data_IF_519705456462
#
_entry.id   IF_519705456462
#
_cell.length_a   1.000
_cell.length_b   1.000
_cell.length_c   1.000
_cell.angle_alpha   90.00
_cell.angle_beta   90.00
_cell.angle_gamma   90.00
#
_symmetry.space_group_name_H-M   'P 1'
#
loop_
_entity.id
_entity.type
_entity.pdbx_description
1 polymer ?
#
# COMPACT_ATOMS: atom_id res chain seq x y z
N UNK A 1 -32.72 3.46 8.84
CA UNK A 1 -32.78 1.81 9.19
C UNK A 1 -31.34 1.30 9.01
N UNK A 2 -30.65 0.55 10.52
CA UNK A 2 -29.39 -0.01 10.61
C UNK A 2 -29.25 -1.38 9.84
N UNK A 3 -28.95 -1.95 9.23
CA UNK A 3 -28.69 -3.01 8.57
C UNK A 3 -28.85 -3.80 9.08
N UNK A 4 -29.61 -4.80 8.75
CA UNK A 4 -29.42 -6.33 9.58
C UNK A 4 -28.90 -7.47 8.82
N UNK A 5 -27.56 -7.24 8.80
CA UNK A 5 -26.64 -8.72 8.36
C UNK A 5 -25.10 -8.41 8.75
N UNK A 6 -24.57 -8.73 9.86
CA UNK A 6 -23.26 -8.98 9.56
C UNK A 6 -22.65 -9.81 10.44
N UNK A 7 -23.33 -10.89 10.29
CA UNK A 7 -22.80 -12.37 10.98
C UNK A 7 -21.23 -11.91 10.57
N UNK A 8 -20.39 -11.51 11.72
CA UNK A 8 -19.35 -10.79 11.80
C UNK A 8 -17.93 -11.81 10.52
N UNK A 9 -18.08 -11.16 9.09
CA UNK A 9 -16.77 -11.55 8.99
C UNK A 9 -15.23 -11.37 9.19
N UNK A 10 -14.50 -11.66 9.60
CA UNK A 10 -13.74 -11.69 10.80
C UNK A 10 -12.57 -10.71 9.68
N UNK A 11 -12.45 -11.14 8.48
CA UNK A 11 -11.38 -10.67 7.85
C UNK A 11 -12.08 -9.48 6.93
N UNK A 12 -11.40 -8.57 6.57
CA UNK A 12 -11.26 -7.25 5.96
C UNK A 12 -10.60 -7.61 4.31
N UNK A 13 -11.31 -7.54 3.48
CA UNK A 13 -10.75 -7.68 1.98
C UNK A 13 -10.85 -6.38 1.28
N UNK A 14 -9.49 -6.57 0.94
CA UNK A 14 -8.85 -4.83 0.65
C UNK A 14 -8.72 -4.75 -0.93
N UNK A 15 -9.17 -3.83 -1.93
CA UNK A 15 -8.64 -3.17 -3.48
C UNK A 15 -7.53 -2.84 -3.41
N UNK A 16 -6.92 -2.76 -4.83
CA UNK A 16 -5.83 -1.95 -4.98
C UNK A 16 -5.49 -1.44 -5.65
N UNK A 17 -5.69 0.05 -5.47
CA UNK A 17 -5.21 1.24 -6.39
C UNK A 17 -6.04 1.73 -7.23
N UNK A 18 -7.15 0.72 -7.82
CA UNK A 18 -7.12 0.95 -9.42
C UNK A 18 -8.26 -0.36 -9.99
N UNK A 19 -9.20 0.34 -10.22
CA UNK A 19 -10.41 -0.87 -11.29
C UNK A 19 -10.32 -1.35 -12.80
N UNK A 20 -11.00 -2.65 -12.45
CA UNK A 20 -10.91 -3.09 -14.31
C UNK A 20 -12.11 -2.81 -15.06
N UNK A 21 -13.21 -2.72 -14.08
CA UNK A 21 -14.54 -2.31 -15.16
C UNK A 21 -15.07 -0.76 -15.44
N UNK A 22 -14.89 -0.44 -13.63
CA UNK A 22 -15.29 1.18 -12.99
C UNK A 22 -14.64 2.17 -13.47
N UNK A 23 -15.06 3.29 -14.77
CA UNK A 23 -14.26 3.95 -15.04
C UNK A 23 -13.87 5.32 -13.75
N UNK A 24 -13.33 4.64 -13.03
CA UNK A 24 -12.70 5.02 -11.64
C UNK A 24 -11.48 5.19 -12.40
N UNK A 25 -10.82 6.56 -12.60
CA UNK A 25 -9.15 6.95 -12.93
C UNK A 25 -8.26 7.83 -12.11
N UNK A 26 -7.54 7.43 -11.63
CA UNK A 26 -6.31 8.32 -11.22
C UNK A 26 -5.65 8.94 -12.37
N UNK A 27 -4.92 10.13 -12.64
CA UNK A 27 -4.69 10.92 -13.56
C UNK A 27 -3.03 10.79 -12.98
N UNK A 28 -1.99 11.12 -13.80
CA UNK A 28 -0.54 11.23 -13.41
C UNK A 28 0.02 12.27 -14.47
N UNK A 29 1.04 12.60 -14.44
CA UNK A 29 2.04 13.29 -15.35
C UNK A 29 3.56 12.40 -15.34
N UNK A 30 4.17 13.39 -16.47
CA UNK A 30 5.83 12.70 -16.49
C UNK A 30 6.64 13.99 -15.50
N UNK A 31 7.50 14.36 -15.47
CA UNK A 31 8.62 14.92 -15.43
C UNK A 31 9.14 16.05 -16.86
N UNK A 32 9.20 14.75 -17.83
CA UNK A 32 9.40 15.40 -19.45
C UNK A 32 8.02 16.44 -19.75
N UNK A 33 6.78 16.54 -19.81
CA UNK A 33 5.96 16.57 -19.60
C UNK A 33 5.63 18.13 -19.12
N UNK A 34 5.70 18.11 -18.18
CA UNK A 34 5.59 19.22 -16.75
C UNK A 34 6.85 20.54 -16.93
N UNK A 35 8.41 19.94 -17.03
CA UNK A 35 9.31 20.64 -17.31
C UNK A 35 8.97 21.45 -18.79
N UNK A 36 8.45 20.83 -19.37
CA UNK A 36 8.28 21.83 -21.05
C UNK A 36 7.44 23.02 -21.07
N UNK A 37 6.74 23.08 -19.96
CA UNK A 37 5.66 24.12 -19.31
C UNK A 37 6.01 24.90 -18.64
N UNK A 38 5.60 26.61 -18.52
CA UNK A 38 5.96 27.33 -18.14
C UNK A 38 5.75 27.12 -15.97
N UNK A 39 6.00 27.44 -15.08
CA UNK A 39 5.92 26.67 -14.03
C UNK A 39 4.98 27.37 -13.65
N UNK A 40 4.02 28.38 -13.70
CA UNK A 40 2.85 28.61 -13.32
C UNK A 40 1.79 27.76 -14.22
N UNK A 41 1.74 27.45 -15.67
CA UNK A 41 1.05 26.36 -16.48
C UNK A 41 0.74 25.15 -16.00
N UNK A 42 2.43 24.75 -15.23
CA UNK A 42 2.57 23.28 -14.72
C UNK A 42 1.50 23.23 -13.31
N UNK A 43 2.00 24.12 -12.54
CA UNK A 43 1.14 23.83 -11.10
C UNK A 43 -0.34 23.95 -11.65
N UNK A 44 -0.88 24.73 -12.77
CA UNK A 44 -2.36 24.62 -12.86
C UNK A 44 -3.01 23.40 -13.20
N UNK A 45 -1.79 22.94 -14.05
CA UNK A 45 -2.09 21.34 -14.65
C UNK A 45 -1.94 20.15 -12.84
N UNK A 46 -1.05 20.63 -12.39
CA UNK A 46 -0.99 19.79 -11.20
C UNK A 46 -2.35 19.93 -10.35
N UNK A 47 -2.26 21.42 -10.32
CA UNK A 47 -3.86 21.50 -9.32
C UNK A 47 -4.88 20.64 -10.14
N UNK A 48 -4.92 20.87 -10.96
CA UNK A 48 -6.52 19.80 -12.13
C UNK A 48 -5.70 18.10 -11.60
N UNK A 49 -5.12 18.05 -11.70
CA UNK A 49 -4.40 16.51 -11.38
C UNK A 49 -5.18 16.06 -10.35
N UNK A 50 -4.58 16.89 -9.31
CA UNK A 50 -4.57 16.57 -7.83
C UNK A 50 -6.29 17.01 -7.62
N UNK A 51 -7.06 17.39 -7.82
CA UNK A 51 -9.09 17.85 -8.11
C UNK A 51 -9.44 16.39 -8.48
N UNK A 52 -8.71 16.07 -9.65
CA UNK A 52 -9.07 14.86 -10.65
C UNK A 52 -9.08 13.31 -9.86
N UNK A 53 -8.44 13.29 -9.04
CA UNK A 53 -7.47 12.63 -8.19
C UNK A 53 -8.42 12.45 -6.59
N UNK A 54 -8.78 13.44 -6.24
CA UNK A 54 -9.31 13.39 -4.99
C UNK A 54 -10.58 12.78 -5.30
N UNK A 55 -11.14 13.24 -6.36
CA UNK A 55 -13.06 12.70 -6.66
C UNK A 55 -12.81 11.45 -7.19
N UNK A 56 -11.97 11.37 -7.69
CA UNK A 56 -11.65 9.19 -8.00
C UNK A 56 -11.42 8.82 -6.78
N UNK A 57 -10.61 9.00 -5.51
CA UNK A 57 -10.82 8.62 -4.33
C UNK A 57 -12.09 8.83 -3.82
N UNK A 58 -12.67 9.52 -3.90
CA UNK A 58 -14.30 9.87 -3.04
C UNK A 58 -14.94 8.16 -3.96
N UNK A 59 -14.85 8.41 -5.40
CA UNK A 59 -15.61 7.43 -6.00
C UNK A 59 -14.84 6.45 -5.69
N UNK A 60 -14.02 5.82 -5.79
CA UNK A 60 -13.46 4.75 -5.13
C UNK A 60 -14.12 4.15 -3.73
N UNK A 61 -14.12 5.01 -2.68
CA UNK A 61 -14.49 4.61 -1.75
C UNK A 61 -16.31 4.61 -1.64
N UNK A 62 -16.58 5.29 -2.22
CA UNK A 62 -18.08 4.98 -2.53
C UNK A 62 -18.31 3.69 -3.60
N UNK A 63 -17.59 3.01 -4.45
CA UNK A 63 -17.46 2.08 -4.92
C UNK A 63 -17.59 1.36 -3.77
N UNK A 64 -16.24 0.73 -3.19
CA UNK A 64 -16.21 0.28 -1.76
C UNK A 64 -17.12 0.06 -0.97
N UNK A 65 -17.91 1.09 -0.44
CA UNK A 65 -18.85 1.23 0.77
C UNK A 65 -20.13 0.64 0.00
N UNK A 66 -20.94 0.54 -1.38
CA UNK A 66 -21.87 -0.04 -1.72
C UNK A 66 -21.35 -1.43 -2.11
N UNK A 67 -20.09 -1.85 -2.47
CA UNK A 67 -20.06 -3.53 -2.62
C UNK A 67 -19.26 -4.03 -1.57
N UNK A 68 -19.52 -3.62 0.06
CA UNK A 68 -18.76 -4.02 1.03
C UNK A 68 -17.50 -4.83 0.82
N UNK A 69 -16.81 -3.78 0.15
CA UNK A 69 -15.07 -3.86 0.40
C UNK A 69 -14.55 -3.07 1.36
N UNK A 70 -13.94 -3.54 2.34
CA UNK A 70 -13.94 -3.16 2.97
C UNK A 70 -12.24 -2.20 3.79
N UNK A 71 -11.44 -2.57 2.06
CA UNK A 71 -9.89 -1.89 2.66
C UNK A 71 -10.20 -1.37 0.75
N UNK A 72 -8.75 -0.36 0.85
CA UNK A 72 -8.86 0.59 -0.26
C UNK A 72 -7.26 0.70 -0.41
N UNK A 73 -6.56 0.40 -0.87
CA UNK A 73 -4.64 0.86 -0.94
C UNK A 73 -5.38 2.11 -2.62
N UNK A 74 -4.68 2.88 -1.79
CA UNK A 74 -5.13 4.36 -2.44
C UNK A 74 -3.54 4.43 -3.21
N UNK A 75 -3.92 5.19 -4.58
CA UNK A 75 -3.00 5.10 -5.87
C UNK A 75 -2.02 6.11 -5.66
N UNK A 76 0.19 5.59 -4.85
CA UNK A 76 0.89 6.41 -4.21
C UNK A 76 1.03 7.63 -4.88
N UNK A 77 1.08 7.62 -6.33
CA UNK A 77 0.77 9.02 -7.17
C UNK A 77 -0.43 9.90 -6.92
N UNK A 78 -1.35 9.94 -6.02
CA UNK A 78 -2.44 10.81 -5.93
C UNK A 78 -2.24 12.33 -5.72
N UNK A 79 -1.05 12.79 -5.63
CA UNK A 79 -0.50 13.94 -5.79
C UNK A 79 1.02 13.70 -6.59
N UNK A 80 0.85 13.84 -8.18
CA UNK A 80 2.21 13.66 -8.99
C UNK A 80 2.81 14.75 -8.88
N UNK A 81 4.25 13.81 -8.79
CA UNK A 81 6.00 14.46 -9.13
C UNK A 81 5.84 15.17 -8.08
N UNK A 82 5.15 15.67 -6.77
CA UNK A 82 5.03 16.00 -5.36
C UNK A 82 6.14 16.22 -5.02
N UNK A 83 7.16 15.06 -5.09
CA UNK A 83 8.94 15.24 -4.29
C UNK A 83 9.59 15.38 -5.10
N UNK A 84 9.51 15.69 -6.75
CA UNK A 84 10.46 15.11 -7.70
C UNK A 84 11.67 16.92 -7.64
N UNK A 85 12.80 16.35 -7.86
CA UNK A 85 13.42 17.48 -7.46
C UNK A 85 13.77 18.93 -8.16
N UNK A 86 12.73 18.73 -9.55
CA UNK A 86 13.04 19.59 -10.57
C UNK A 86 11.46 20.11 -10.57
N UNK A 87 10.42 19.42 -10.01
CA UNK A 87 9.09 19.60 -10.68
C UNK A 87 7.93 19.75 -9.25
N UNK A 88 8.56 19.29 -8.09
CA UNK A 88 7.98 19.19 -6.83
C UNK A 88 7.47 20.28 -6.51
N UNK A 89 6.50 20.86 -5.32
CA UNK A 89 5.62 21.58 -5.00
C UNK A 89 5.17 21.53 -3.33
N UNK A 90 4.42 22.62 -3.21
CA UNK A 90 3.78 22.47 -2.06
C UNK A 90 2.15 22.85 -1.73
N UNK A 91 1.47 22.05 -1.34
CA UNK A 91 0.24 22.38 -1.86
C UNK A 91 -0.37 23.64 -1.71
N UNK A 92 0.21 24.75 -0.68
CA UNK A 92 0.25 26.36 -1.16
C UNK A 92 0.94 26.32 -2.26
N UNK A 93 1.57 26.33 -3.11
CA UNK A 93 2.30 26.60 -4.88
C UNK A 93 0.85 26.56 -5.62
N UNK A 94 -0.02 25.26 -5.09
CA UNK A 94 -0.97 25.20 -6.30
C UNK A 94 -2.05 26.14 -6.44
N UNK A 95 -2.95 26.73 -7.12
CA UNK A 95 -4.25 27.56 -7.11
C UNK A 95 -5.20 26.34 -6.57
N UNK A 96 -5.93 26.98 -5.64
CA UNK A 96 -6.76 26.54 -4.95
C UNK A 96 -6.42 25.33 -4.16
N UNK A 97 -4.86 25.26 -3.66
CA UNK A 97 -4.38 24.13 -2.99
C UNK A 97 -5.05 23.74 -1.80
N UNK A 98 -5.42 24.65 -1.34
CA UNK A 98 -6.39 24.44 0.24
C UNK A 98 -7.27 23.55 0.16
N UNK A 99 -8.28 23.98 -0.88
CA UNK A 99 -9.69 23.59 -0.97
C UNK A 99 -9.36 21.87 -1.54
N UNK A 100 -8.09 21.83 -2.59
CA UNK A 100 -7.81 20.11 -2.76
C UNK A 100 -7.59 19.29 -1.63
N UNK A 101 -6.73 19.99 -0.23
CA UNK A 101 -6.74 19.06 0.82
C UNK A 101 -8.14 19.06 1.45
N UNK A 102 -9.27 19.78 1.35
CA UNK A 102 -10.43 19.57 2.09
C UNK A 102 -11.37 18.45 1.16
N UNK A 103 -11.10 18.05 -0.12
CA UNK A 103 -11.60 17.18 -0.52
C UNK A 103 -10.83 15.83 -0.45
N UNK A 104 -9.32 15.98 0.06
CA UNK A 104 -8.99 14.39 0.34
C UNK A 104 -9.70 14.26 1.96
N UNK A 105 -9.31 15.25 2.99
CA UNK A 105 -10.16 15.24 4.13
C UNK A 105 -11.17 14.91 4.20
N UNK A 106 -12.26 15.36 3.30
CA UNK A 106 -13.72 14.64 3.16
C UNK A 106 -13.45 13.13 2.47
N UNK A 107 -12.63 12.68 1.55
CA UNK A 107 -12.31 11.13 1.49
C UNK A 107 -12.21 10.35 2.79
N UNK A 108 -11.10 10.93 3.63
CA UNK A 108 -10.26 10.38 4.89
C UNK A 108 -12.05 10.46 6.13
N UNK A 109 -12.51 11.03 6.23
CA UNK A 109 -13.77 11.30 6.75
C UNK A 109 -14.76 10.03 6.15
N UNK A 110 -15.16 10.04 4.77
CA UNK A 110 -16.01 9.33 4.02
C UNK A 110 -15.18 7.62 4.86
N UNK A 111 -14.66 7.49 4.23
CA UNK A 111 -13.45 6.08 4.80
C UNK A 111 -14.12 5.80 6.24
N UNK A 112 -13.70 6.54 7.26
CA UNK A 112 -14.08 6.71 8.49
C UNK A 112 -15.62 6.09 8.74
N UNK A 113 -16.31 6.61 7.99
CA UNK A 113 -18.04 6.57 8.72
C UNK A 113 -18.46 5.25 7.82
N UNK A 114 -18.20 5.00 7.00
CA UNK A 114 -18.12 4.03 5.89
C UNK A 114 -17.48 2.32 6.35
N UNK A 115 -16.84 2.42 7.55
CA UNK A 115 -15.34 1.58 7.97
C UNK A 115 -14.84 0.97 7.00
N UNK A 116 -14.27 1.76 6.01
CA UNK A 116 -13.42 1.39 5.01
C UNK A 116 -11.66 1.70 5.41
N UNK A 117 -10.77 0.85 5.46
CA UNK A 117 -9.65 1.05 5.54
C UNK A 117 -8.53 1.54 4.44
N UNK A 118 -7.92 2.40 4.96
CA UNK A 118 -6.81 2.91 3.83
C UNK A 118 -5.66 2.91 4.07
N UNK A 119 -4.91 2.98 2.72
CA UNK A 119 -3.46 1.96 3.45
C UNK A 119 -2.46 2.73 1.89
N UNK A 120 -1.14 3.06 1.74
CA UNK A 120 -0.31 2.93 1.15
C UNK A 120 0.93 2.16 0.39
N UNK A 121 1.09 1.88 -0.57
CA UNK A 121 2.15 1.05 -0.81
C UNK A 121 2.82 1.88 -1.98
N UNK A 122 3.87 2.77 -1.88
CA UNK A 122 4.65 3.67 -2.47
C UNK A 122 5.64 2.30 -3.05
N UNK A 123 6.24 3.09 -4.67
CA UNK A 123 7.24 2.49 -5.54
C UNK A 123 8.49 1.74 -5.06
N UNK A 124 9.01 0.99 -6.34
CA UNK A 124 10.01 0.06 -5.36
C UNK A 124 11.11 0.79 -5.39
N UNK A 125 11.15 2.35 -5.92
CA UNK A 125 12.11 3.35 -5.97
C UNK A 125 11.99 3.73 -4.67
N UNK A 126 11.22 3.62 -3.59
CA UNK A 126 11.26 4.63 -1.92
C UNK A 126 12.15 2.76 -1.16
N UNK A 127 13.69 3.39 -1.41
CA UNK A 127 14.48 2.21 -0.72
C UNK A 127 14.93 2.84 0.46
N UNK A 128 14.81 2.43 1.65
CA UNK A 128 15.69 2.94 2.80
C UNK A 128 16.90 2.52 2.78
N UNK A 129 17.12 1.19 2.27
CA UNK A 129 18.31 0.15 3.04
C UNK A 129 19.42 0.91 1.77
N UNK A 130 19.25 1.58 0.76
CA UNK A 130 20.52 1.93 -0.18
C UNK A 130 21.33 2.05 0.18
N UNK A 131 22.47 1.52 -0.30
CA UNK A 131 24.23 2.51 0.08
C UNK A 131 24.08 3.66 -0.78
N UNK A 132 23.26 4.26 -1.23
CA UNK A 132 23.34 5.64 -2.08
C UNK A 132 22.59 6.44 -1.48
N UNK A 133 23.40 7.31 -0.64
CA UNK A 133 22.30 8.32 0.09
C UNK A 133 21.48 9.58 -0.37
N UNK A 134 21.27 10.02 -1.65
CA UNK A 134 20.66 10.63 -1.98
C UNK A 134 19.34 9.75 -2.94
N UNK A 135 19.80 8.40 -2.96
CA UNK A 135 18.29 7.18 -3.14
C UNK A 135 17.65 7.51 -1.65
N UNK A 136 18.36 7.35 -0.45
CA UNK A 136 17.93 7.00 1.14
C UNK A 136 17.12 8.71 1.22
N UNK A 137 17.83 9.95 0.86
CA UNK A 137 17.33 11.01 0.97
C UNK A 137 15.59 11.41 0.24
N UNK A 138 15.68 10.71 -1.09
CA UNK A 138 14.41 10.76 -1.78
C UNK A 138 13.94 10.18 -1.60
N UNK A 139 13.74 8.96 -0.65
CA UNK A 139 13.19 7.78 -0.27
C UNK A 139 12.20 8.32 1.29
N UNK A 140 13.05 9.01 1.76
CA UNK A 140 12.77 10.03 2.83
C UNK A 140 11.98 10.61 2.72
N UNK A 141 12.09 11.35 1.43
CA UNK A 141 11.13 12.89 1.27
C UNK A 141 9.60 12.34 0.57
N UNK A 142 9.42 10.89 -0.25
CA UNK A 142 8.78 10.60 -0.61
C UNK A 142 7.85 9.75 0.63
N UNK A 143 8.45 9.16 1.75
CA UNK A 143 7.26 8.60 3.00
C UNK A 143 7.09 9.62 3.72
N UNK A 144 7.32 10.88 3.84
CA UNK A 144 7.00 12.02 4.30
C UNK A 144 5.50 12.57 3.68
N UNK A 145 5.95 12.74 2.24
CA UNK A 145 4.85 13.13 1.86
C UNK A 145 3.50 11.99 1.86
N UNK A 146 4.09 10.66 1.72
CA UNK A 146 3.06 9.89 1.53
C UNK A 146 2.21 9.73 2.86
N UNK A 147 3.08 10.21 4.11
CA UNK A 147 2.21 10.30 5.22
C UNK A 147 1.74 11.64 5.72
N UNK A 148 2.16 12.47 4.73
CA UNK A 148 0.71 14.11 5.11
C UNK A 148 0.13 13.46 4.81
N UNK A 149 -0.53 12.83 3.05
CA UNK A 149 -1.35 12.67 2.20
C UNK A 149 -2.18 11.42 3.36
N UNK A 150 -1.40 10.92 3.98
CA UNK A 150 -2.31 9.74 4.75
C UNK A 150 -2.77 10.52 6.05
N UNK A 151 -2.65 11.31 6.58
CA UNK A 151 -3.16 12.18 7.47
C UNK A 151 -4.78 12.66 7.04
N UNK A 152 -4.99 12.86 6.13
CA UNK A 152 -5.44 13.60 5.48
C UNK A 152 -7.20 12.01 5.57
N UNK A 153 -6.54 11.13 4.54
CA UNK A 153 -7.40 10.38 3.95
C UNK A 153 -7.46 9.25 5.54
N UNK A 154 -6.91 9.45 6.62
CA UNK A 154 -6.77 8.70 7.70
C UNK A 154 -6.36 7.26 7.07
N UNK A 155 -5.25 7.01 6.35
CA UNK A 155 -4.63 5.72 5.85
C UNK A 155 -3.77 5.70 7.46
N UNK A 156 -3.60 4.58 7.85
CA UNK A 156 -2.70 4.03 9.09
C UNK A 156 -1.28 2.50 8.69
N UNK A 157 -1.72 2.95 7.35
CA UNK A 157 -0.66 2.19 6.78
C UNK A 157 0.29 2.69 5.53
N UNK A 158 1.28 2.63 5.34
CA UNK A 158 2.54 2.77 4.56
C UNK A 158 3.17 1.80 3.97
N UNK A 159 2.85 0.72 3.67
CA UNK A 159 3.59 0.14 3.22
C UNK A 159 5.28 -0.11 2.15
N UNK A 160 6.39 -0.69 2.64
CA UNK A 160 7.56 -0.90 1.51
C UNK A 160 7.94 -2.29 1.65
N UNK A 161 8.79 -2.25 0.76
CA UNK A 161 9.46 -3.48 0.69
C UNK A 161 10.78 -3.53 1.39
N UNK A 162 11.57 -4.54 1.76
CA UNK A 162 12.66 -4.17 2.70
C UNK A 162 13.88 -3.84 2.01
N UNK A 163 14.05 -3.70 0.49
CA UNK A 163 14.65 -3.29 -0.40
C UNK A 163 15.68 -3.98 -0.93
N UNK A 164 16.98 -3.28 -1.29
CA UNK A 164 17.92 -4.34 -2.31
C UNK A 164 18.55 -4.89 -1.07
N UNK A 165 19.09 -6.10 -1.11
CA UNK A 165 20.16 -7.06 -0.41
C UNK A 165 21.70 -6.55 -0.13
N UNK A 166 22.13 -6.02 -1.49
CA UNK A 166 23.57 -5.67 -2.02
C UNK A 166 24.73 -6.51 -1.62
N UNK A 167 24.24 -7.74 -1.62
CA UNK A 167 25.24 -8.48 -1.22
C UNK A 167 26.04 -8.79 -0.22
N UNK A 168 25.06 -8.28 1.12
CA UNK A 168 25.09 -8.55 1.96
C UNK A 168 23.45 -8.61 3.10
N UNK A 169 22.71 -9.08 2.87
CA UNK A 169 21.38 -8.67 4.04
C UNK A 169 21.35 -8.40 4.91
N UNK A 170 22.31 -8.88 6.16
CA UNK A 170 22.67 -8.36 7.17
C UNK A 170 22.72 -7.23 7.04
N UNK A 171 23.73 -6.57 6.64
CA UNK A 171 24.00 -5.34 6.61
C UNK A 171 23.02 -4.67 6.06
N UNK A 172 22.88 -4.55 4.81
CA UNK A 172 21.25 -4.30 4.47
C UNK A 172 20.14 -3.74 5.60
N UNK A 173 20.10 -4.98 5.82
CA UNK A 173 18.76 -4.71 7.27
C UNK A 173 19.42 -3.69 8.60
N UNK A 174 20.50 -3.51 8.94
CA UNK A 174 21.38 -2.55 9.21
C UNK A 174 21.20 -0.82 9.13
N UNK A 175 21.17 -0.95 7.40
CA UNK A 175 21.21 0.47 7.39
C UNK A 175 19.76 0.60 6.76
N UNK A 176 18.89 -0.43 7.01
CA UNK A 176 17.34 0.11 7.10
C UNK A 176 17.06 0.55 8.77
N UNK A 177 17.62 0.09 9.44
CA UNK A 177 17.16 0.59 11.01
C UNK A 177 17.53 1.38 11.43
N UNK A 178 19.27 1.84 10.99
CA UNK A 178 19.45 2.92 11.49
C UNK A 178 18.88 4.26 10.42
N UNK A 179 18.19 4.37 8.89
CA UNK A 179 17.33 5.29 8.49
C UNK A 179 15.94 5.32 8.70
N UNK A 180 15.62 4.41 9.56
CA UNK A 180 14.05 4.63 9.96
C UNK A 180 14.52 5.43 10.98
N UNK A 181 15.53 5.65 11.75
CA UNK A 181 15.87 6.60 13.03
C UNK A 181 15.76 8.37 12.43
N UNK A 182 15.51 8.13 11.11
CA UNK A 182 15.87 9.65 10.41
C UNK A 182 14.47 10.04 9.77
N UNK A 183 13.42 9.29 10.03
CA UNK A 183 11.93 9.43 9.43
C UNK A 183 11.05 10.49 10.96
N UNK A 184 10.23 11.18 10.54
CA UNK A 184 9.56 11.64 11.23
C UNK A 184 8.34 10.80 12.23
N UNK A 185 7.86 11.42 12.97
CA UNK A 185 7.04 10.40 14.09
C UNK A 185 5.71 10.10 13.51
N UNK A 186 5.54 10.99 12.44
CA UNK A 186 3.96 10.90 11.20
C UNK A 186 4.78 10.04 10.17
N UNK A 187 6.10 9.51 10.04
CA UNK A 187 5.84 8.26 9.03
C UNK A 187 5.92 7.48 10.07
N UNK A 188 7.08 7.22 10.88
CA UNK A 188 6.85 6.08 11.96
C UNK A 188 6.01 5.75 12.06
N UNK A 189 4.81 6.16 12.60
CA UNK A 189 3.65 5.62 13.38
C UNK A 189 2.62 4.76 12.04
N UNK A 190 3.04 4.75 10.84
CA UNK A 190 2.14 4.67 9.97
C UNK A 190 2.94 3.20 8.76
N UNK A 191 4.38 3.55 9.09
CA UNK A 191 5.49 2.44 8.23
C UNK A 191 5.17 1.07 8.47
N UNK A 192 5.16 0.37 7.66
CA UNK A 192 5.24 -1.19 8.10
C UNK A 192 6.44 -1.53 6.26
N UNK A 193 6.45 -2.76 6.98
CA UNK A 193 7.82 -3.23 6.22
C UNK A 193 6.89 -4.68 5.39
N UNK A 194 7.51 -5.10 4.47
CA UNK A 194 6.35 -6.46 3.48
C UNK A 194 7.71 -7.56 3.22
N UNK A 195 7.65 -8.72 3.92
CA UNK A 195 8.63 -9.71 2.86
C UNK A 195 8.12 -10.10 1.05
N UNK A 196 9.51 -10.06 0.34
CA UNK A 196 9.24 -10.28 -1.47
C UNK A 196 9.47 -11.70 -1.67
N UNK A 197 9.21 -10.78 -3.25
CA UNK A 197 9.26 -12.43 -3.80
C UNK A 197 10.94 -13.11 -4.38
N UNK A 198 12.24 -12.16 -3.98
CA UNK A 198 13.67 -12.05 -4.28
C UNK A 198 14.35 -12.17 -3.66
N UNK A 199 14.48 -11.58 -2.24
CA UNK A 199 15.32 -10.67 -1.39
C UNK A 199 15.35 -10.77 -0.54
N UNK A 200 13.89 -10.66 0.67
CA UNK A 200 13.81 -10.89 1.83
C UNK A 200 12.55 -11.57 2.21
N UNK A 201 12.66 -12.53 3.13
CA UNK A 201 11.50 -13.64 3.28
C UNK A 201 11.39 -12.87 4.92
N UNK A 202 10.29 -13.67 5.36
CA UNK A 202 9.89 -13.21 6.81
C UNK A 202 10.64 -13.55 7.61
N UNK A 203 11.91 -14.66 7.82
CA UNK A 203 12.50 -14.58 8.74
C UNK A 203 13.45 -13.25 8.30
N UNK A 204 14.04 -12.75 7.51
CA UNK A 204 14.94 -11.79 7.25
C UNK A 204 14.42 -10.71 7.83
N UNK A 205 13.39 -10.69 8.19
CA UNK A 205 12.44 -9.12 8.48
C UNK A 205 11.75 -8.64 10.05
N UNK A 206 11.81 -10.42 10.20
CA UNK A 206 11.14 -10.11 11.49
C UNK A 206 11.56 -9.51 12.71
N UNK A 207 12.72 -10.00 12.99
CA UNK A 207 14.01 -9.45 14.10
C UNK A 207 14.07 -7.74 13.67
N UNK A 208 14.15 -7.09 12.65
CA UNK A 208 13.91 -5.81 12.41
C UNK A 208 12.80 -5.49 12.57
N UNK A 209 11.66 -5.94 12.88
CA UNK A 209 10.52 -5.44 12.69
C UNK A 209 10.43 -5.78 14.51
N UNK A 210 10.25 -6.64 15.14
CA UNK A 210 10.64 -6.77 16.64
C UNK A 210 11.47 -5.64 17.24
N UNK A 211 12.59 -5.18 16.67
CA UNK A 211 13.71 -4.34 17.24
C UNK A 211 12.91 -3.22 16.79
N UNK A 212 12.36 -2.41 15.58
CA UNK A 212 12.57 -1.20 15.65
C UNK A 212 10.84 -1.23 15.84
N UNK A 213 9.90 -1.87 16.20
CA UNK A 213 8.57 -1.82 16.67
C UNK A 213 7.97 -1.21 15.32
N UNK A 214 8.19 -1.74 13.76
CA UNK A 214 7.57 -1.56 12.91
C UNK A 214 6.39 -2.81 12.19
N UNK A 215 5.31 -3.14 12.19
CA UNK A 215 4.65 -3.78 12.03
C UNK A 215 5.16 -4.85 10.67
N UNK A 216 4.97 -6.17 10.49
CA UNK A 216 5.52 -6.80 9.20
C UNK A 216 4.11 -6.79 8.56
N UNK A 217 3.75 -6.46 7.43
CA UNK A 217 2.77 -6.96 6.52
C UNK A 217 3.59 -8.16 5.86
N UNK A 218 2.83 -9.05 6.26
CA UNK A 218 3.18 -10.95 5.64
C UNK A 218 2.02 -10.72 4.15
N UNK A 219 3.18 -11.19 3.10
CA UNK A 219 2.64 -11.37 1.81
C UNK A 219 2.90 -12.83 1.99
N UNK A 220 1.41 -13.93 1.73
CA UNK A 220 1.81 -15.01 1.70
C UNK A 220 2.00 -15.69 -0.53
N UNK A 221 2.13 -14.97 -0.68
CA UNK A 221 2.46 -15.77 -1.98
C UNK A 221 3.93 -15.06 -2.45
N UNK A 222 4.41 -13.83 -2.00
CA UNK A 222 5.91 -13.63 -1.94
C UNK A 222 6.59 -14.71 -0.83
N UNK A 223 6.13 -14.72 0.25
CA UNK A 223 6.69 -15.97 0.58
C UNK A 223 6.87 -17.75 0.27
N UNK A 224 5.75 -17.85 -0.69
CA UNK A 224 5.51 -19.19 -1.44
C UNK A 224 6.47 -19.06 -2.68
N UNK A 225 6.74 -17.91 -3.28
CA UNK A 225 7.84 -17.89 -4.12
C UNK A 225 9.69 -17.62 -3.68
N UNK A 226 9.62 -17.09 -2.68
CA UNK A 226 10.99 -16.93 -1.99
C UNK A 226 10.70 -17.79 -0.44
N UNK A 227 10.99 -19.21 -0.16
CA UNK A 227 10.64 -19.77 1.24
C UNK A 227 11.46 -19.11 2.20
N UNK A 228 11.52 -19.69 3.39
CA UNK A 228 12.41 -19.94 4.21
C UNK A 228 11.93 -21.09 5.29
N UNK A 229 12.53 -21.32 6.54
CA UNK A 229 12.53 -22.35 7.14
C UNK A 229 10.69 -22.22 8.20
N UNK A 230 10.21 -21.09 7.87
CA UNK A 230 8.99 -21.08 8.62
C UNK A 230 8.13 -21.68 7.57
N UNK A 231 6.94 -22.05 8.12
CA UNK A 231 5.76 -22.47 7.45
C UNK A 231 4.91 -21.28 7.15
N UNK A 232 3.68 -21.11 6.76
CA UNK A 232 2.83 -20.05 6.01
C UNK A 232 1.75 -19.60 8.22
N UNK A 233 1.50 -20.57 8.42
CA UNK A 233 1.48 -20.78 9.80
C UNK A 233 2.23 -20.42 11.21
N UNK A 234 3.74 -20.44 10.56
CA UNK A 234 4.50 -19.92 11.57
C UNK A 234 4.99 -18.34 11.63
N UNK A 235 4.78 -18.22 10.45
CA UNK A 235 5.19 -16.48 9.70
C UNK A 235 4.15 -15.58 9.99
N UNK A 236 3.01 -16.50 9.66
CA UNK A 236 1.74 -15.56 9.95
C UNK A 236 1.46 -15.33 11.60
N UNK A 237 1.47 -16.19 12.23
CA UNK A 237 1.80 -16.42 13.99
C UNK A 237 2.76 -15.08 14.70
N UNK A 238 4.06 -15.49 13.92
CA UNK A 238 5.18 -14.14 13.93
C UNK A 238 4.78 -13.12 13.22
N UNK A 239 4.50 -12.95 11.79
CA UNK A 239 3.65 -11.53 11.77
C UNK A 239 2.82 -10.57 12.74
N UNK A 240 1.67 -11.36 13.07
CA UNK A 240 0.59 -11.08 14.19
C UNK A 240 1.23 -10.93 15.25
N UNK A 241 2.43 -11.08 15.77
CA UNK A 241 3.08 -10.01 16.76
C UNK A 241 3.41 -8.84 16.58
N UNK A 242 3.58 -8.34 15.18
CA UNK A 242 4.54 -7.41 15.38
C UNK A 242 3.50 -6.37 15.19
N UNK A 243 2.10 -6.28 15.31
CA UNK A 243 1.24 -5.73 15.08
C UNK A 243 0.88 -4.97 16.04
N UNK A 244 0.37 -3.66 16.26
CA UNK A 244 -0.38 -3.00 17.66
C UNK A 244 -2.01 -2.73 17.20
N UNK A 245 -2.24 -3.04 16.24
CA UNK A 245 -3.99 -2.80 15.74
C UNK A 245 -4.55 -3.93 14.53
N UNK A 246 -4.97 -3.66 13.80
CA UNK A 246 -5.85 -4.66 12.67
C UNK A 246 -4.23 -4.95 11.94
N UNK A 247 -3.90 -5.94 11.72
CA UNK A 247 -3.06 -6.59 10.88
C UNK A 247 -3.18 -6.51 9.18
N UNK A 248 -2.49 -6.20 8.62
CA UNK A 248 -2.78 -5.61 7.13
C UNK A 248 -1.33 -7.14 6.39
N UNK A 249 -2.36 -7.79 5.64
CA UNK A 249 -1.53 -8.94 5.42
C UNK A 249 -1.91 -8.70 3.08
N UNK A 250 -1.23 -9.23 2.59
CA UNK A 250 -1.49 -9.43 0.57
C UNK A 250 -1.84 -10.93 0.24
N UNK A 251 -2.06 -11.17 -0.48
CA UNK A 251 -2.33 -12.28 -0.74
C UNK A 251 -2.48 -12.08 -2.64
N UNK A 252 -2.07 -13.18 -3.49
CA UNK A 252 -2.05 -13.51 -4.70
C UNK A 252 -2.14 -14.79 -5.05
N UNK A 253 -2.11 -15.09 -6.36
CA UNK A 253 -2.04 -16.50 -6.96
C UNK A 253 -0.86 -16.16 -8.02
N UNK A 254 -0.32 -17.40 -8.28
CA UNK A 254 0.44 -17.73 -9.35
C UNK A 254 -0.17 -17.45 -10.56
N UNK A 255 0.02 -17.06 -11.92
CA UNK A 255 -0.88 -16.45 -13.33
C UNK A 255 -0.77 -17.98 -14.26
N UNK A 256 0.19 -18.65 -13.99
CA UNK A 256 0.91 -19.96 -14.49
C UNK A 256 1.07 -21.19 -14.05
N UNK A 257 0.16 -20.93 -12.47
CA UNK A 257 0.38 -22.20 -10.99
C UNK A 257 1.63 -22.03 -10.57
N UNK A 258 1.85 -22.70 -9.25
CA UNK A 258 3.03 -23.15 -8.65
C UNK A 258 4.12 -23.63 -9.24
N UNK A 259 3.73 -24.47 -10.13
CA UNK A 259 4.90 -25.42 -10.74
C UNK A 259 5.16 -24.64 -12.50
N UNK A 260 4.40 -23.30 -12.54
CA UNK A 260 4.54 -22.15 -13.50
C UNK A 260 6.11 -22.09 -13.62
N UNK A 261 6.74 -21.44 -15.03
CA UNK A 261 8.05 -20.79 -14.95
C UNK A 261 8.17 -19.58 -14.16
N UNK A 262 7.10 -18.99 -13.81
CA UNK A 262 7.30 -17.61 -13.56
C UNK A 262 6.30 -17.25 -12.50
N UNK A 263 5.95 -18.16 -10.97
CA UNK A 263 5.64 -18.53 -10.01
C UNK A 263 5.04 -16.60 -9.37
N UNK A 264 5.63 -16.14 -9.58
CA UNK A 264 5.52 -14.75 -8.93
C UNK A 264 4.66 -13.45 -9.89
N UNK A 265 3.91 -13.96 -11.26
CA UNK A 265 3.18 -13.33 -11.42
C UNK A 265 1.80 -12.98 -11.41
N UNK A 266 1.40 -12.13 -10.74
CA UNK A 266 -0.15 -12.66 -9.96
C UNK A 266 -0.87 -12.82 -11.15
N UNK A 267 -2.34 -13.63 -11.22
CA UNK A 267 -3.15 -14.33 -11.81
C UNK A 267 -4.38 -13.14 -12.00
N UNK A 268 -5.03 -13.28 -12.86
CA UNK A 268 -6.47 -11.93 -12.69
C UNK A 268 -7.26 -12.78 -11.40
N UNK A 269 -7.69 -13.21 -10.50
CA UNK A 269 -8.26 -14.13 -9.54
C UNK A 269 -7.12 -15.05 -8.61
N UNK A 270 -7.66 -14.70 -7.56
CA UNK A 270 -7.26 -15.72 -6.78
C UNK A 270 -7.40 -17.09 -6.36
N UNK A 271 -7.06 -17.83 -6.39
CA UNK A 271 -7.26 -19.41 -5.80
C UNK A 271 -7.62 -19.69 -4.37
N UNK A 272 -8.83 -20.07 -4.14
CA UNK A 272 -8.90 -20.17 -2.60
C UNK A 272 -8.18 -21.16 -2.63
N UNK A 273 -7.34 -22.03 -3.02
CA UNK A 273 -6.61 -22.91 -2.09
C UNK A 273 -5.42 -22.14 -1.80
N UNK A 274 -4.98 -21.25 -2.53
CA UNK A 274 -4.66 -20.21 -1.75
C UNK A 274 -4.35 -19.55 -0.85
N UNK A 275 -5.55 -19.15 -0.50
CA UNK A 275 -5.90 -18.73 0.63
C UNK A 275 -5.41 -19.50 2.15
N UNK A 276 -4.28 -18.47 3.08
CA UNK A 276 -4.10 -19.30 4.20
C UNK A 276 -4.75 -19.96 5.37
N UNK A 277 -5.54 -21.15 5.17
CA UNK A 277 -6.69 -21.75 5.90
C UNK A 277 -6.46 -21.12 7.59
N UNK A 278 -5.37 -21.39 8.06
CA UNK A 278 -4.75 -20.56 9.32
C UNK A 278 -5.40 -18.52 9.64
N UNK A 279 -5.65 -17.95 8.49
CA UNK A 279 -6.51 -16.61 8.64
C UNK A 279 -7.86 -16.71 8.53
N UNK A 280 -8.72 -17.59 8.56
CA UNK A 280 -9.90 -17.56 7.85
C UNK A 280 -10.66 -16.82 9.51
N UNK A 281 -10.17 -17.41 10.39
CA UNK A 281 -10.38 -16.92 11.59
C UNK A 281 -10.12 -15.83 12.54
N UNK A 282 -9.23 -15.06 11.61
CA UNK A 282 -8.21 -13.71 12.40
C UNK A 282 -8.89 -12.68 11.92
N UNK A 283 -9.28 -11.37 12.43
CA UNK A 283 -9.02 -10.44 12.52
C UNK A 283 -8.15 -9.37 12.14
N UNK A 284 -8.22 -9.70 10.51
CA UNK A 284 -7.18 -9.14 9.00
C UNK A 284 -7.82 -8.48 8.76
N UNK A 285 -6.88 -7.57 7.64
CA UNK A 285 -7.15 -6.86 6.16
C UNK A 285 -6.50 -7.64 5.63
N UNK A 286 -6.93 -8.07 4.63
CA UNK A 286 -6.18 -8.90 3.48
C UNK A 286 -6.00 -8.04 2.03
N UNK A 287 -5.28 -7.25 1.56
CA UNK A 287 -5.30 -6.92 -0.11
C UNK A 287 -5.32 -8.06 -1.06
N UNK A 288 -6.24 -7.81 -1.78
CA UNK A 288 -6.00 -8.63 -3.14
C UNK A 288 -5.48 -8.14 -4.15
N UNK A 289 -4.28 -8.96 -4.32
CA UNK A 289 -3.13 -8.30 -5.56
C UNK A 289 -3.36 -8.90 -6.75
N UNK A 290 -4.48 -8.93 -7.15
CA UNK A 290 -4.92 -9.57 -8.32
C UNK A 290 -4.80 -8.96 -9.70
N UNK A 291 -4.68 -9.42 -10.96
CA UNK A 291 -5.29 -8.32 -11.87
C UNK A 291 -6.44 -7.96 -12.57
N UNK A 292 -7.77 -8.46 -11.90
CA UNK A 292 -9.13 -8.29 -12.23
C UNK A 292 -9.45 -7.31 -10.86
N UNK A 293 -8.94 -6.91 -9.98
CA UNK A 293 -9.12 -5.83 -9.49
C UNK A 293 -10.48 -6.05 -8.62
N UNK A 294 -11.48 -5.19 -8.79
CA UNK A 294 -12.54 -5.33 -7.73
C UNK A 294 -13.53 -6.61 -7.99
N UNK A 295 -13.38 -7.02 -9.06
CA UNK A 295 -13.98 -8.48 -9.44
C UNK A 295 -12.58 -9.44 -8.67
N UNK A 296 -11.71 -9.60 -8.52
CA UNK A 296 -11.01 -10.93 -7.60
C UNK A 296 -11.86 -10.71 -6.07
N UNK A 297 -11.18 -9.18 -6.02
CA UNK A 297 -12.42 -9.01 -4.64
C UNK A 297 -13.45 -9.79 -4.29
N UNK A 298 -14.25 -9.44 -5.36
CA UNK A 298 -16.26 -9.49 -4.86
C UNK A 298 -15.89 -10.78 -5.43
N UNK A 299 -15.65 -11.83 -6.45
CA UNK A 299 -15.03 -13.29 -6.43
C UNK A 299 -14.73 -14.29 -5.05
N UNK A 300 -13.10 -13.49 -4.24
CA UNK A 300 -12.77 -14.25 -3.35
C UNK A 300 -13.80 -14.04 -2.26
N UNK A 301 -14.27 -13.32 -1.59
CA UNK A 301 -15.78 -13.02 -1.04
C UNK A 301 -16.36 -14.22 -0.90
N UNK A 302 -17.17 -13.95 -2.09
CA UNK A 302 -17.88 -14.81 -2.45
C UNK A 302 -17.22 -16.48 -2.07
N UNK A 303 -16.28 -16.98 -2.28
CA UNK A 303 -15.61 -18.21 -2.04
C UNK A 303 -15.48 -18.56 -0.59
N UNK A 304 -15.11 -17.30 0.49
CA UNK A 304 -14.74 -16.93 1.89
C UNK A 304 -16.14 -17.50 2.79
N UNK A 305 -17.72 -17.62 1.82
CA UNK A 305 -18.79 -17.56 2.77
C UNK A 305 -19.17 -18.54 2.28
#
# INVERSE_FOLDING_TARGET
MKNPANTSNKIRLGLCCQFLEEPIKFRNTTVKASSQMERTAALEKLARLCRENALALQSSLGFCASHGIGCFRINSQILPLKTHPECGYEMSDLPEGEEIVELFLECGTFAREHDIRTCFHPDQFVVLNSPRPDVVTRSIAELEYQSEVAEWVKADVVNIHGGGGYGDKPEAIKRFAKNLKRLSNRVRSRLTVENDDKTYTPSDLLPLCQETGIPLVYDAHHHRCLPDDLSIEAATAAALTTWNREPLFHISSPREGWQGPKPNRHHDFIDIQDFPHCWEELKLTVEVEAKAKEQAVLKLRKALR
#
